data_IF_020571945277
#
_entry.id   IF_020571945277
#
_cell.length_a   1.000
_cell.length_b   1.000
_cell.length_c   1.000
_cell.angle_alpha   90.00
_cell.angle_beta   90.00
_cell.angle_gamma   90.00
#
_symmetry.space_group_name_H-M   'P 1'
#
loop_
_entity.id
_entity.type
_entity.pdbx_description
1 polymer ?
#
# COMPACT_ATOMS: atom_id res chain seq x y z
N UNK A 1 2.59 2.48 6.91
CA UNK A 1 2.45 1.29 6.28
C UNK A 1 1.12 0.35 5.65
N UNK A 2 1.04 0.52 4.61
CA UNK A 2 -0.44 0.09 3.76
C UNK A 2 -0.26 -1.26 3.39
N UNK A 3 -1.95 -1.40 3.70
CA UNK A 3 -2.30 -3.43 3.80
C UNK A 3 -3.81 -3.03 3.07
N UNK A 4 -4.31 -4.13 2.20
CA UNK A 4 -5.63 -3.90 1.50
C UNK A 4 -5.69 -5.62 1.03
N UNK A 5 -7.09 -5.99 1.34
CA UNK A 5 -7.49 -7.09 1.33
C UNK A 5 -7.91 -7.11 -0.68
N UNK A 6 -7.64 -8.49 -1.25
CA UNK A 6 -7.74 -8.50 -2.44
C UNK A 6 -8.74 -9.60 -2.82
N UNK A 7 -9.34 -9.93 -1.62
CA UNK A 7 -10.73 -11.11 -1.37
C UNK A 7 -10.28 -12.03 -1.14
N UNK A 8 -9.78 -12.93 -2.01
CA UNK A 8 -8.72 -14.49 -1.57
C UNK A 8 -7.25 -14.45 -0.74
N UNK A 9 -6.78 -13.00 -0.40
CA UNK A 9 -5.73 -12.50 -0.06
C UNK A 9 -5.41 -11.54 0.48
N UNK A 10 -4.09 -10.91 0.66
CA UNK A 10 -3.87 -9.70 1.95
C UNK A 10 -2.93 -9.49 0.83
N UNK A 11 -2.44 -7.98 0.82
CA UNK A 11 -1.26 -7.66 -0.16
C UNK A 11 -1.03 -6.58 1.27
N UNK A 12 0.18 -6.43 1.86
CA UNK A 12 1.49 -5.48 2.59
C UNK A 12 1.94 -4.71 1.84
N UNK A 13 2.05 -3.40 1.73
CA UNK A 13 3.21 -2.75 1.46
C UNK A 13 3.96 -1.78 2.76
N UNK A 14 5.02 -2.50 3.02
CA UNK A 14 5.73 -1.73 3.62
C UNK A 14 6.47 -0.34 3.51
N UNK A 15 6.93 0.53 4.17
CA UNK A 15 8.02 1.51 4.12
C UNK A 15 7.19 2.51 3.07
N UNK A 16 5.70 2.73 3.01
CA UNK A 16 5.16 3.76 2.41
C UNK A 16 5.16 4.94 3.23
N UNK A 17 5.88 5.40 2.05
CA UNK A 17 5.96 6.96 2.34
C UNK A 17 4.30 7.85 2.69
N UNK A 18 5.01 8.53 3.96
CA UNK A 18 3.13 9.65 4.08
C UNK A 18 3.70 11.06 4.80
N UNK A 19 3.00 11.84 4.24
CA UNK A 19 3.16 13.14 5.57
C UNK A 19 2.11 13.15 6.33
N UNK A 20 2.95 12.75 7.47
CA UNK A 20 2.36 13.08 8.48
C UNK A 20 2.27 14.28 9.53
N UNK A 21 1.02 14.62 9.64
CA UNK A 21 0.32 15.72 10.63
C UNK A 21 1.25 15.98 11.94
N UNK A 22 2.31 17.30 12.10
CA UNK A 22 2.91 16.98 12.96
C UNK A 22 1.59 17.65 14.57
N UNK A 23 0.76 18.04 14.18
CA UNK A 23 -0.29 18.17 15.51
C UNK A 23 -1.41 17.54 15.60
N UNK A 24 -1.52 16.54 14.67
CA UNK A 24 -2.69 15.44 14.85
C UNK A 24 -2.13 13.93 14.53
N UNK A 25 -0.97 13.70 14.44
CA UNK A 25 -0.64 12.60 14.10
C UNK A 25 -1.10 11.97 12.31
N UNK A 26 -1.74 12.37 11.93
CA UNK A 26 -2.85 11.80 10.63
C UNK A 26 -1.49 11.90 9.60
N UNK A 27 -2.06 10.43 8.72
CA UNK A 27 -1.11 10.04 7.83
C UNK A 27 -1.56 10.60 6.63
N UNK A 28 -1.04 11.65 5.54
CA UNK A 28 -1.90 11.84 4.22
C UNK A 28 -0.63 11.49 3.17
N UNK A 29 -1.53 10.55 2.18
CA UNK A 29 -0.63 9.95 0.82
C UNK A 29 -0.83 10.82 0.07
N UNK A 30 0.61 11.06 -0.54
CA UNK A 30 0.57 12.03 -1.61
C UNK A 30 -0.20 11.59 -2.73
N UNK A 31 -0.59 11.89 -3.96
CA UNK A 31 -1.73 11.27 -5.16
C UNK A 31 -0.43 10.67 -5.79
N UNK A 32 0.82 11.07 -5.80
CA UNK A 32 2.48 9.98 -6.72
C UNK A 32 2.18 8.39 -5.81
N UNK A 33 2.12 8.48 -4.16
CA UNK A 33 2.56 7.35 -3.92
C UNK A 33 1.39 6.63 -3.77
N UNK A 34 -0.15 7.68 -3.69
CA UNK A 34 -1.54 6.59 -4.06
C UNK A 34 -1.23 5.60 -5.30
N UNK A 35 -0.85 6.32 -6.47
CA UNK A 35 -0.84 6.21 -7.53
C UNK A 35 0.21 4.62 -7.63
N UNK A 36 1.23 4.80 -7.29
CA UNK A 36 2.13 3.80 -6.89
C UNK A 36 1.48 2.50 -6.34
N UNK A 37 0.88 2.98 -5.23
CA UNK A 37 0.56 1.61 -5.05
C UNK A 37 -1.00 1.25 -5.24
N UNK A 38 -1.59 1.70 -6.37
CA UNK A 38 -2.64 0.95 -6.88
C UNK A 38 -1.53 0.22 -8.07
N UNK A 39 -0.83 0.17 -8.63
CA UNK A 39 -0.17 -0.32 -9.64
C UNK A 39 0.65 -1.62 -9.05
N UNK A 40 1.27 -1.97 -7.46
CA UNK A 40 1.07 -3.12 -6.64
C UNK A 40 -0.33 -3.63 -6.19
N UNK A 41 -1.26 -3.35 -5.88
CA UNK A 41 -2.51 -3.50 -5.93
C UNK A 41 -2.82 -4.57 -7.26
N UNK A 42 -2.68 -3.71 -8.46
CA UNK A 42 -3.15 -4.36 -9.71
C UNK A 42 -2.20 -5.60 -10.12
N UNK A 43 -0.74 -5.46 -9.88
CA UNK A 43 0.07 -6.43 -9.69
C UNK A 43 -0.24 -7.60 -8.61
N UNK A 44 -0.40 -7.62 -7.48
CA UNK A 44 -0.70 -8.36 -6.81
C UNK A 44 -2.27 -9.08 -7.05
N UNK A 45 -3.23 -8.55 -7.31
CA UNK A 45 -4.45 -9.15 -8.22
C UNK A 45 -4.34 -10.26 -9.35
N UNK A 46 -3.47 -10.15 -10.17
CA UNK A 46 -2.94 -10.57 -10.83
C UNK A 46 -2.10 -12.19 -11.15
N UNK A 47 -1.42 -11.85 -9.80
CA UNK A 47 -0.57 -13.38 -9.47
C UNK A 47 -1.74 -14.34 -8.33
N UNK A 48 -2.91 -14.09 -7.77
CA UNK A 48 -3.43 -14.94 -7.38
C UNK A 48 -3.52 -15.29 -5.59
N UNK A 49 -2.07 -14.97 -5.01
CA UNK A 49 -1.20 -14.97 -4.00
C UNK A 49 -2.36 -14.61 -2.78
N UNK A 50 -2.36 -15.63 -1.75
CA UNK A 50 -2.99 -15.50 -0.36
C UNK A 50 -2.31 -14.44 0.19
N UNK A 51 -1.24 -14.38 0.36
CA UNK A 51 -0.23 -12.94 0.91
C UNK A 51 0.94 -12.70 -0.05
N UNK A 52 1.27 -11.59 -0.08
CA UNK A 52 2.48 -10.96 -0.49
C UNK A 52 2.44 -9.76 0.32
N UNK A 53 3.90 -9.58 0.17
CA UNK A 53 4.42 -8.36 1.27
C UNK A 53 5.65 -7.76 0.05
N UNK A 54 4.91 -6.63 -0.06
CA UNK A 54 6.08 -5.55 -1.20
C UNK A 54 7.05 -4.22 0.06
N UNK A 55 8.05 -4.23 -0.12
CA UNK A 55 8.35 -3.22 0.21
C UNK A 55 8.17 -1.80 -0.64
N UNK A 56 8.32 -0.52 -0.42
CA UNK A 56 8.21 0.69 -1.25
C UNK A 56 9.42 1.00 -1.57
N UNK A 57 9.95 0.45 -2.72
CA UNK A 57 11.70 1.10 -3.35
C UNK A 57 11.52 1.43 -4.50
#
# INVERSE_FOLDING_TARGET
MFTVGLGEGILVVRDVPALVCGQCGEDWIEDKIASRLEDFVDEARKKHLQVEVAAFS
#
